data_IF_727961369137
#
_entry.id   IF_727961369137
#
_cell.length_a   1.000
_cell.length_b   1.000
_cell.length_c   1.000
_cell.angle_alpha   90.00
_cell.angle_beta   90.00
_cell.angle_gamma   90.00
#
_symmetry.space_group_name_H-M   'P 1'
#
loop_
_entity.id
_entity.type
_entity.pdbx_description
1 polymer ?
#
# COMPACT_ATOMS: atom_id res chain seq x y z
N UNK A 1 -8.13 4.34 1.88
CA UNK A 1 -9.44 4.55 0.42
C UNK A 1 -10.70 4.05 1.38
N UNK A 2 -11.03 3.00 2.29
CA UNK A 2 -12.06 1.97 2.77
C UNK A 2 -12.37 3.43 3.85
N UNK A 3 -11.33 4.17 5.19
CA UNK A 3 -12.27 4.81 5.71
C UNK A 3 -12.32 5.99 5.22
N UNK A 4 -12.23 6.74 4.14
CA UNK A 4 -12.90 7.51 3.00
C UNK A 4 -14.48 6.97 2.73
N UNK A 5 -14.41 6.11 1.91
CA UNK A 5 -15.65 5.19 1.27
C UNK A 5 -17.04 5.29 2.85
N UNK A 6 -16.40 4.58 4.10
CA UNK A 6 -17.12 4.73 4.77
C UNK A 6 -17.73 6.11 5.56
N UNK A 7 -16.75 7.30 5.72
CA UNK A 7 -16.82 8.13 6.01
C UNK A 7 -18.06 9.23 4.60
N UNK A 8 -17.93 8.64 3.70
CA UNK A 8 -19.15 9.37 2.63
C UNK A 8 -20.87 8.64 3.02
N UNK A 9 -20.70 7.52 3.32
CA UNK A 9 -21.66 6.62 3.47
C UNK A 9 -21.29 5.29 3.92
N UNK A 10 -22.19 4.73 5.11
CA UNK A 10 -21.47 3.26 5.46
C UNK A 10 -22.27 2.38 4.31
N UNK A 11 -23.25 2.92 3.60
CA UNK A 11 -23.79 1.47 2.72
C UNK A 11 -23.36 1.43 1.32
N UNK A 12 -22.27 2.53 1.09
CA UNK A 12 -21.33 2.57 0.13
C UNK A 12 -20.26 1.18 0.08
N UNK A 13 -19.48 1.05 1.26
CA UNK A 13 -18.80 0.11 1.68
C UNK A 13 -19.41 -1.19 1.37
N UNK A 14 -20.76 -1.21 2.08
CA UNK A 14 -21.53 -2.74 1.77
C UNK A 14 -22.02 -3.47 0.59
N UNK A 15 -21.89 -2.09 -0.26
CA UNK A 15 -22.24 -2.23 -1.56
C UNK A 15 -20.57 -2.91 -2.52
N UNK A 16 -19.79 -2.42 -2.10
CA UNK A 16 -18.75 -2.83 -2.41
C UNK A 16 -18.31 -4.11 -2.16
N UNK A 17 -18.42 -4.51 -1.10
CA UNK A 17 -17.94 -5.99 -0.69
C UNK A 17 -19.34 -7.25 -0.76
N UNK A 18 -20.20 -6.94 -0.86
CA UNK A 18 -21.28 -7.40 -1.04
C UNK A 18 -21.68 -7.88 -2.86
N UNK A 19 -21.05 -6.74 -3.68
CA UNK A 19 -21.58 -6.46 -4.53
C UNK A 19 -22.84 -6.37 -4.93
N UNK A 20 -23.39 -5.68 -6.45
CA UNK A 20 -24.54 -5.44 -6.66
C UNK A 20 -25.15 -5.98 -8.01
N UNK A 21 -26.31 -6.44 -8.26
CA UNK A 21 -26.88 -7.27 -9.11
C UNK A 21 -28.02 -6.13 -9.88
N UNK A 22 -27.69 -5.74 -10.40
CA UNK A 22 -28.79 -4.55 -11.29
C UNK A 22 -29.83 -5.78 -11.89
N UNK A 23 -31.36 -5.39 -10.91
CA UNK A 23 -32.56 -6.25 -11.76
C UNK A 23 -33.07 -6.08 -13.05
N UNK A 24 -33.33 -7.26 -13.77
CA UNK A 24 -34.06 -7.13 -14.60
C UNK A 24 -34.89 -6.71 -15.34
N UNK A 25 -36.15 -6.06 -14.51
CA UNK A 25 -37.09 -5.22 -14.42
C UNK A 25 -36.54 -3.76 -14.71
N UNK A 26 -38.12 -3.24 -15.14
CA UNK A 26 -37.83 -1.87 -15.87
C UNK A 26 -37.40 -0.59 -13.98
N UNK A 27 -37.07 -0.15 -14.33
CA UNK A 27 -36.31 0.82 -13.29
C UNK A 27 -37.68 1.65 -12.82
N UNK A 28 -39.20 1.77 -13.40
CA UNK A 28 -40.19 2.31 -12.85
C UNK A 28 -40.90 1.44 -11.87
N UNK A 29 -40.64 -0.40 -12.01
CA UNK A 29 -41.12 -1.43 -11.15
C UNK A 29 -40.40 -1.53 -10.13
N UNK A 30 -39.13 -1.09 -9.61
CA UNK A 30 -38.35 -1.07 -8.57
C UNK A 30 -38.57 -0.36 -7.55
N UNK A 31 -38.66 -0.96 -6.63
CA UNK A 31 -39.03 -0.77 -4.78
C UNK A 31 -38.21 0.05 -4.45
N UNK A 32 -38.69 0.47 -3.47
CA UNK A 32 -37.96 1.21 -2.66
C UNK A 32 -35.96 0.86 -2.17
N UNK A 33 -35.97 -0.51 -1.73
CA UNK A 33 -35.15 -0.66 -1.65
C UNK A 33 -33.67 -0.83 -2.91
N UNK A 34 -34.40 -1.71 -3.86
CA UNK A 34 -34.05 -2.05 -5.11
C UNK A 34 -33.04 -0.42 -5.30
N UNK A 35 -34.14 0.81 -5.32
CA UNK A 35 -33.76 2.00 -5.66
C UNK A 35 -32.64 2.56 -5.04
N UNK A 36 -32.73 2.58 -3.41
CA UNK A 36 -31.47 2.65 -2.44
C UNK A 36 -30.07 1.58 -2.90
N UNK A 37 -30.31 0.51 -2.84
CA UNK A 37 -29.08 -0.22 -3.37
C UNK A 37 -28.47 0.43 -4.73
N UNK A 38 -29.45 0.70 -5.82
CA UNK A 38 -28.88 1.37 -7.06
C UNK A 38 -28.06 2.59 -6.87
N UNK A 39 -28.45 3.48 -6.20
CA UNK A 39 -28.19 4.52 -5.38
C UNK A 39 -26.87 4.64 -4.84
N UNK A 40 -26.47 3.14 -3.51
CA UNK A 40 -25.23 3.54 -2.73
C UNK A 40 -24.12 2.57 -4.18
N UNK A 41 -24.53 1.51 -4.98
CA UNK A 41 -23.66 1.45 -5.50
C UNK A 41 -23.33 2.68 -6.62
N UNK A 42 -24.23 3.47 -7.04
CA UNK A 42 -23.73 4.38 -8.38
C UNK A 42 -22.97 5.70 -7.23
N UNK A 43 -23.15 5.59 -5.97
CA UNK A 43 -21.74 6.32 -5.20
C UNK A 43 -20.74 5.98 -5.34
N UNK A 44 -20.44 4.29 -4.84
CA UNK A 44 -19.20 3.57 -4.85
C UNK A 44 -18.46 3.29 -5.72
N UNK A 45 -19.44 3.38 -6.77
CA UNK A 45 -18.14 3.18 -8.08
C UNK A 45 -17.49 4.94 -8.35
N UNK A 46 -18.41 6.05 -8.31
CA UNK A 46 -17.94 7.24 -8.51
C UNK A 46 -16.60 7.49 -7.25
N UNK A 47 -17.37 7.12 -5.89
CA UNK A 47 -16.23 7.84 -4.86
C UNK A 47 -15.14 6.80 -5.22
N UNK A 48 -14.98 5.36 -5.62
CA UNK A 48 -13.94 5.15 -5.96
C UNK A 48 -12.76 5.61 -7.12
N UNK A 49 -13.24 6.33 -8.04
CA UNK A 49 -12.86 6.87 -9.46
C UNK A 49 -12.64 8.13 -8.82
N UNK A 50 -13.26 8.91 -8.22
CA UNK A 50 -12.43 10.45 -7.61
C UNK A 50 -11.42 9.83 -6.37
N UNK A 51 -11.32 8.65 -5.78
CA UNK A 51 -10.20 9.03 -4.97
C UNK A 51 -9.15 8.10 -5.42
N UNK A 52 -9.07 7.89 -6.22
CA UNK A 52 -7.21 7.02 -7.02
C UNK A 52 -6.99 7.96 -8.03
N UNK A 53 -5.25 7.31 -8.26
CA UNK A 53 -4.75 8.65 -8.95
C UNK A 53 -4.90 8.37 -10.53
N UNK A 54 -4.20 9.36 -11.33
CA UNK A 54 -4.58 8.96 -12.45
C UNK A 54 -4.78 7.65 -13.44
N UNK A 55 -3.02 7.20 -12.60
CA UNK A 55 -2.98 5.76 -12.83
C UNK A 55 -3.05 4.70 -12.70
N UNK A 56 -4.12 4.68 -11.22
CA UNK A 56 -5.09 3.88 -10.95
C UNK A 56 -6.01 3.89 -11.59
N UNK A 57 -6.95 5.17 -11.73
CA UNK A 57 -8.00 5.07 -12.88
C UNK A 57 -7.90 4.70 -14.16
N UNK A 58 -7.21 5.11 -14.95
CA UNK A 58 -6.59 4.10 -16.40
C UNK A 58 -7.03 2.59 -15.91
N UNK A 59 -6.38 1.65 -14.66
CA UNK A 59 -6.95 0.08 -14.44
C UNK A 59 -8.01 0.10 -14.40
N UNK A 60 -8.90 0.97 -13.87
CA UNK A 60 -10.26 0.12 -13.39
C UNK A 60 -11.33 1.30 -14.05
N UNK A 61 -10.89 1.79 -15.17
CA UNK A 61 -11.96 2.42 -15.89
C UNK A 61 -12.75 2.06 -16.79
N UNK A 62 -12.18 0.14 -17.46
CA UNK A 62 -12.73 -0.57 -17.93
C UNK A 62 -13.65 -1.03 -17.71
N UNK A 63 -14.04 -0.93 -15.79
CA UNK A 63 -14.66 -1.99 -15.24
C UNK A 63 -16.21 -1.47 -14.67
N UNK A 64 -17.00 -2.55 -14.85
CA UNK A 64 -18.55 -2.10 -14.78
C UNK A 64 -19.22 -2.02 -13.60
N UNK A 65 -18.19 -2.89 -12.35
CA UNK A 65 -18.77 -3.06 -10.94
C UNK A 65 -17.69 -2.25 -9.59
N UNK A 66 -18.25 -1.86 -9.23
CA UNK A 66 -17.34 -0.97 -8.10
C UNK A 66 -16.53 -2.56 -7.37
N UNK A 67 -17.01 -3.61 -7.01
CA UNK A 67 -16.36 -4.37 -6.54
C UNK A 67 -15.26 -5.16 -7.62
N UNK A 68 -15.54 -4.87 -8.25
CA UNK A 68 -14.37 -5.46 -9.68
C UNK A 68 -12.99 -4.24 -9.54
N UNK A 69 -13.72 -3.04 -9.61
CA UNK A 69 -12.53 -1.61 -9.38
C UNK A 69 -11.95 -2.06 -7.79
N UNK A 70 -12.12 -2.06 -7.05
CA UNK A 70 -11.93 -2.64 -5.70
C UNK A 70 -11.04 -3.88 -5.76
N UNK A 71 -11.55 -4.95 -6.29
CA UNK A 71 -10.16 -5.91 -6.22
C UNK A 71 -8.71 -5.82 -7.00
N UNK A 72 -9.31 -4.83 -8.31
CA UNK A 72 -8.12 -4.52 -8.88
C UNK A 72 -7.24 -3.79 -7.92
N UNK A 73 -7.65 -2.61 -7.50
CA UNK A 73 -7.03 -1.83 -6.34
C UNK A 73 -6.27 -2.61 -5.00
N UNK A 74 -7.06 -3.61 -4.73
CA UNK A 74 -6.79 -4.44 -3.63
C UNK A 74 -5.30 -4.80 -4.32
N UNK A 75 -5.72 -6.01 -5.22
CA UNK A 75 -4.03 -6.70 -5.71
C UNK A 75 -3.38 -5.81 -6.23
N UNK A 76 -3.46 -4.58 -6.80
CA UNK A 76 -2.05 -4.12 -6.99
C UNK A 76 -1.64 -3.37 -5.91
N UNK A 77 -2.15 -2.92 -4.84
CA UNK A 77 -1.81 -2.89 -3.86
C UNK A 77 -0.93 -3.98 -2.74
N UNK A 78 -1.40 -5.00 -2.43
CA UNK A 78 -0.52 -6.53 -1.84
C UNK A 78 0.36 -7.18 -2.91
N UNK A 79 0.40 -6.69 -4.53
CA UNK A 79 1.36 -6.62 -5.33
C UNK A 79 2.85 -5.78 -5.01
N UNK A 80 2.34 -4.77 -4.95
CA UNK A 80 3.34 -3.37 -4.86
C UNK A 80 3.74 -3.80 -2.86
N UNK A 81 2.88 -3.51 -1.86
CA UNK A 81 3.43 -4.32 -0.43
C UNK A 81 4.41 -5.72 -0.67
N UNK A 82 3.65 -6.79 -1.27
CA UNK A 82 4.92 -7.56 -1.65
C UNK A 82 6.48 -7.34 -1.94
N UNK A 83 6.51 -6.41 -3.17
CA UNK A 83 7.95 -5.76 -3.66
C UNK A 83 8.35 -4.90 -2.62
N UNK A 84 8.00 -3.96 -1.79
CA UNK A 84 8.25 -3.36 -1.27
C UNK A 84 8.92 -4.37 -0.20
N UNK A 85 7.96 -4.92 0.63
CA UNK A 85 8.66 -6.35 2.02
C UNK A 85 9.82 -6.79 1.45
N UNK A 86 10.04 -7.94 0.04
CA UNK A 86 11.07 -7.97 -0.66
C UNK A 86 12.55 -7.09 -0.16
N UNK A 87 12.08 -5.79 -0.75
CA UNK A 87 13.50 -5.28 -1.11
C UNK A 87 13.57 -4.61 0.79
N UNK A 88 12.96 -4.62 1.28
CA UNK A 88 12.88 -4.30 2.67
C UNK A 88 14.05 -5.71 3.22
N UNK A 89 13.25 -6.63 2.85
CA UNK A 89 14.56 -8.10 3.88
C UNK A 89 15.74 -7.78 2.64
N UNK A 90 15.85 -7.21 1.34
CA UNK A 90 17.53 -7.87 0.54
C UNK A 90 18.26 -6.86 1.59
N UNK A 91 17.78 -5.61 1.71
CA UNK A 91 18.30 -4.54 2.46
C UNK A 91 18.70 -4.69 4.19
N UNK A 92 18.10 -5.54 4.88
CA UNK A 92 17.92 -6.11 5.71
C UNK A 92 19.46 -7.15 5.88
N UNK A 93 18.84 -7.96 5.37
CA UNK A 93 20.22 -8.63 4.78
C UNK A 93 21.98 -8.17 4.38
N UNK A 94 21.85 -7.09 3.62
CA UNK A 94 22.91 -6.43 3.36
C UNK A 94 23.51 -5.56 4.01
N UNK A 95 22.48 -5.04 5.24
CA UNK A 95 23.00 -4.61 7.13
C UNK A 95 23.63 -5.12 7.42
N UNK A 96 23.24 -6.59 7.93
CA UNK A 96 23.52 -7.57 8.32
C UNK A 96 24.91 -7.63 8.51
N UNK A 97 24.94 -8.26 6.85
CA UNK A 97 26.72 -8.71 6.12
C UNK A 97 27.58 -7.31 6.56
N UNK A 98 27.12 -6.31 6.20
CA UNK A 98 27.81 -5.42 6.32
C UNK A 98 28.62 -5.03 7.90
N UNK A 99 30.07 -4.95 7.87
CA UNK A 99 31.10 -5.26 8.74
C UNK A 99 32.48 -3.90 7.63
N UNK A 100 32.76 -3.16 9.05
CA UNK A 100 33.64 -2.76 8.71
C UNK A 100 35.36 -3.14 8.22
N UNK A 101 35.89 -3.38 7.07
CA UNK A 101 37.18 -3.81 7.44
C UNK A 101 38.26 -3.12 8.03
N UNK A 102 39.33 -4.00 8.20
CA UNK A 102 40.47 -3.52 8.81
C UNK A 102 41.39 -2.23 8.71
N UNK A 103 41.44 -1.98 7.61
CA UNK A 103 41.89 -1.04 7.15
C UNK A 103 40.93 0.26 6.05
N UNK A 104 39.56 0.06 6.51
CA UNK A 104 38.60 0.64 5.80
C UNK A 104 38.42 1.95 6.93
N UNK A 105 38.18 3.25 6.64
CA UNK A 105 37.93 4.43 7.15
C UNK A 105 36.47 4.28 7.76
N UNK A 106 36.54 4.78 8.66
CA UNK A 106 35.11 4.78 9.51
C UNK A 106 33.85 5.30 8.93
N UNK A 107 34.45 7.02 8.07
CA UNK A 107 33.92 7.49 7.18
C UNK A 107 32.72 6.46 5.91
N UNK A 108 34.01 6.05 5.35
CA UNK A 108 33.54 5.26 4.22
C UNK A 108 32.65 3.93 4.94
N UNK A 109 32.83 3.01 5.63
CA UNK A 109 31.82 2.51 6.33
C UNK A 109 30.58 3.06 6.91
N UNK A 110 30.59 4.11 7.52
CA UNK A 110 28.59 4.67 8.06
C UNK A 110 28.25 5.30 6.86
N UNK A 111 29.39 5.81 5.75
CA UNK A 111 28.52 6.27 4.49
C UNK A 111 27.60 5.24 3.65
N UNK A 112 28.00 3.74 3.37
CA UNK A 112 27.58 2.84 3.34
C UNK A 112 26.37 2.57 4.26
N UNK A 113 26.57 2.28 5.39
CA UNK A 113 25.55 1.99 6.48
C UNK A 113 24.46 2.99 6.34
N UNK A 114 24.90 4.43 6.30
CA UNK A 114 23.80 5.51 5.84
C UNK A 114 22.99 5.16 4.66
N UNK A 115 23.34 5.16 3.62
CA UNK A 115 22.86 4.45 2.23
C UNK A 115 21.40 3.91 2.44
N UNK A 116 22.31 2.49 3.35
CA UNK A 116 20.66 1.86 3.80
C UNK A 116 19.64 1.41 4.40
N UNK A 117 20.25 2.43 6.08
CA UNK A 117 19.23 3.13 6.26
C UNK A 117 18.49 4.08 5.49
N UNK A 118 18.67 5.23 4.89
CA UNK A 118 18.19 6.20 3.81
C UNK A 118 17.20 5.47 2.53
N UNK A 119 17.44 4.53 2.43
CA UNK A 119 16.61 3.12 1.62
C UNK A 119 15.95 2.22 2.61
N UNK A 120 15.94 2.58 3.28
CA UNK A 120 14.83 1.46 4.14
C UNK A 120 13.53 2.99 4.34
N UNK A 121 14.04 3.76 4.79
CA UNK A 121 13.65 4.91 5.68
C UNK A 121 12.34 5.66 4.24
N UNK A 122 13.17 5.67 3.04
CA UNK A 122 12.06 5.82 1.60
C UNK A 122 11.25 4.62 1.34
N UNK A 123 11.71 3.21 1.72
CA UNK A 123 10.59 2.53 1.76
C UNK A 123 9.27 2.67 3.11
N UNK A 124 9.10 3.59 3.68
CA UNK A 124 8.57 3.99 5.11
C UNK A 124 8.96 3.00 6.55
N UNK A 125 10.09 2.14 6.01
CA UNK A 125 10.46 1.24 7.11
C UNK A 125 10.91 2.46 8.63
N UNK A 126 10.26 2.35 9.72
CA UNK A 126 10.85 3.10 11.16
C UNK A 126 11.92 2.37 11.54
N UNK A 127 12.80 3.13 11.52
CA UNK A 127 14.27 2.65 12.00
C UNK A 127 14.38 3.23 13.47
N UNK A 128 14.41 2.72 14.54
CA UNK A 128 15.36 3.46 15.57
C UNK A 128 16.48 3.86 15.35
N UNK A 129 16.64 4.85 15.95
CA UNK A 129 18.07 5.45 15.68
C UNK A 129 19.31 4.26 16.43
N UNK A 130 18.71 3.73 17.94
CA UNK A 130 19.67 2.61 19.05
C UNK A 130 19.99 1.07 17.98
N UNK A 131 19.18 0.98 17.32
CA UNK A 131 19.53 -0.37 16.38
C UNK A 131 20.29 0.24 15.76
N UNK A 132 20.98 1.31 15.00
CA UNK A 132 21.96 2.08 13.94
C UNK A 132 23.38 2.00 14.59
N UNK A 133 23.21 2.37 15.82
CA UNK A 133 24.75 2.79 16.73
C UNK A 133 24.86 1.33 17.45
N UNK A 134 23.97 0.27 17.55
CA UNK A 134 24.29 -0.69 18.06
C UNK A 134 24.90 -1.88 16.86
N UNK A 135 24.39 -1.40 15.46
CA UNK A 135 24.97 -2.22 14.24
C UNK A 135 26.11 -1.48 13.64
N UNK A 136 26.75 -0.42 14.00
CA UNK A 136 27.89 0.21 14.01
C UNK A 136 28.68 -0.32 15.38
N UNK A 137 28.61 -0.53 16.46
CA UNK A 137 29.29 -1.01 17.43
C UNK A 137 30.04 -2.66 17.06
N UNK A 138 28.65 -3.40 16.72
CA UNK A 138 28.82 -4.81 15.73
C UNK A 138 29.89 -4.89 14.74
N UNK A 139 30.00 -3.95 14.04
CA UNK A 139 30.70 -4.38 12.87
C UNK A 139 31.70 -3.51 12.73
N UNK A 140 32.39 -3.07 13.89
CA UNK A 140 34.04 -2.75 14.08
C UNK A 140 35.10 -3.70 14.19
N UNK A 141 36.14 -3.21 13.80
CA UNK A 141 36.69 -4.55 13.47
C UNK A 141 37.32 -4.52 15.32
N UNK A 142 38.15 -5.59 15.70
CA UNK A 142 38.67 -5.77 17.33
C UNK A 142 39.71 -4.76 17.69
N UNK A 143 40.23 -4.27 16.74
CA UNK A 143 41.48 -2.97 16.53
C UNK A 143 41.32 -2.04 16.39
N UNK A 144 39.42 -1.57 16.73
CA UNK A 144 38.80 -1.12 16.47
C UNK A 144 38.86 -0.37 18.34
#
# INVERSE_FOLDING_TARGET
MRAFLCAIDESIWDSIKNGYVKPTTAKSEWDKAALTLANAYSKAINAIFCGVSTNEFHRISHVETANEAWTILETTYEGTKKVKDTKLQMLTTRSEELKMGNDEAFDSFYGKLNEIVIAKINLREKIKYAKVVRKILRSLPESF
#
